data_IF_250363818634
#
_entry.id   IF_250363818634
#
_cell.length_a   1.000
_cell.length_b   1.000
_cell.length_c   1.000
_cell.angle_alpha   90.00
_cell.angle_beta   90.00
_cell.angle_gamma   90.00
#
_symmetry.space_group_name_H-M   'P 1'
#
loop_
_entity.id
_entity.type
_entity.pdbx_description
1 polymer ?
#
# COMPACT_ATOMS: atom_id res chain seq x y z
N UNK A 1 24.84 -8.74 18.13
CA UNK A 1 25.72 -10.15 16.36
C UNK A 1 26.17 -9.04 15.21
N UNK A 2 25.21 -8.03 14.69
CA UNK A 2 25.00 -7.30 13.35
C UNK A 2 27.05 -6.37 13.95
N UNK A 3 26.53 -5.60 15.18
CA UNK A 3 28.09 -4.41 15.59
C UNK A 3 29.06 -5.07 15.87
N UNK A 4 29.10 -6.38 16.46
CA UNK A 4 30.53 -7.19 16.94
C UNK A 4 30.82 -7.14 15.75
N UNK A 5 30.25 -7.56 14.61
CA UNK A 5 31.09 -7.96 13.67
C UNK A 5 31.55 -6.79 12.36
N UNK A 6 31.39 -5.35 13.09
CA UNK A 6 31.37 -4.33 12.11
C UNK A 6 33.15 -3.71 13.38
N UNK A 7 32.78 -3.94 14.24
CA UNK A 7 33.72 -3.28 15.64
C UNK A 7 35.07 -4.47 15.40
N UNK A 8 34.99 -5.33 14.28
CA UNK A 8 36.32 -6.69 14.56
C UNK A 8 37.37 -5.98 14.21
N UNK A 9 37.23 -5.23 12.53
CA UNK A 9 38.43 -4.35 11.90
C UNK A 9 37.89 -3.24 11.06
N UNK A 10 38.83 -2.55 10.35
CA UNK A 10 38.12 -1.59 9.80
C UNK A 10 38.23 -2.27 7.99
N UNK A 11 37.10 -2.20 7.25
CA UNK A 11 36.80 -2.49 5.99
C UNK A 11 37.92 -1.99 4.84
N UNK A 12 38.51 -0.35 5.24
CA UNK A 12 39.21 -0.15 4.67
C UNK A 12 40.86 -0.64 4.56
N UNK A 13 41.38 -0.15 6.40
CA UNK A 13 43.07 -0.60 6.30
C UNK A 13 42.75 -2.06 7.12
N UNK A 14 41.86 -2.58 7.44
CA UNK A 14 42.23 -3.88 8.19
C UNK A 14 42.74 -3.44 10.07
N UNK A 15 43.02 -2.15 10.07
CA UNK A 15 43.06 -1.93 11.69
C UNK A 15 41.91 -1.82 12.51
N UNK A 16 42.26 -2.45 13.53
CA UNK A 16 41.64 -3.14 14.67
C UNK A 16 40.56 -2.34 15.66
N UNK A 17 39.42 -2.78 15.82
CA UNK A 17 38.85 -1.53 16.76
C UNK A 17 38.47 -0.22 15.81
N UNK A 18 38.02 -0.28 15.20
CA UNK A 18 37.12 1.17 14.49
C UNK A 18 36.18 1.03 15.52
N UNK A 19 35.58 2.86 15.29
CA UNK A 19 34.77 3.19 16.11
C UNK A 19 33.25 2.97 15.06
N UNK A 20 32.36 2.22 15.87
CA UNK A 20 31.28 2.01 15.03
C UNK A 20 29.98 2.41 15.49
N UNK A 21 29.27 3.68 14.85
CA UNK A 21 27.78 3.48 15.11
C UNK A 21 26.76 3.51 14.08
N UNK A 22 25.43 3.39 14.67
CA UNK A 22 24.27 2.36 13.77
C UNK A 22 22.86 3.45 14.47
N UNK A 23 22.58 3.67 12.43
CA UNK A 23 21.35 4.69 12.45
C UNK A 23 20.27 3.41 12.02
N UNK A 24 19.01 4.02 12.67
CA UNK A 24 17.74 3.54 12.24
C UNK A 24 17.09 4.17 11.07
N UNK A 25 16.69 3.66 10.34
CA UNK A 25 15.53 4.33 9.51
C UNK A 25 14.39 3.15 9.32
N UNK A 26 13.35 3.32 9.81
CA UNK A 26 11.97 2.61 9.57
C UNK A 26 12.40 0.75 9.78
N UNK A 27 12.74 0.08 8.57
CA UNK A 27 12.95 -0.86 8.37
C UNK A 27 14.57 -1.02 8.10
N UNK A 28 14.90 -0.11 7.80
CA UNK A 28 16.34 -0.07 7.42
C UNK A 28 17.50 0.10 8.35
N UNK A 29 18.48 -0.47 8.19
CA UNK A 29 20.04 -0.09 9.08
C UNK A 29 20.93 0.61 8.37
N UNK A 30 21.58 1.33 9.20
CA UNK A 30 22.69 1.99 8.26
C UNK A 30 23.72 2.08 9.28
N UNK A 31 24.76 1.62 8.57
CA UNK A 31 26.00 1.18 10.22
C UNK A 31 27.22 1.87 9.63
N UNK A 32 27.42 3.07 10.09
CA UNK A 32 29.10 3.77 9.65
C UNK A 32 30.34 3.06 10.84
N UNK A 33 31.24 3.20 9.84
CA UNK A 33 32.44 2.94 10.34
C UNK A 33 33.62 3.83 10.21
N UNK A 34 33.99 4.56 11.44
CA UNK A 34 35.02 5.41 11.18
C UNK A 34 36.61 4.88 11.81
N UNK A 35 37.37 5.00 11.63
CA UNK A 35 38.68 4.23 11.56
C UNK A 35 39.81 5.59 11.95
N UNK A 36 40.84 5.42 12.76
CA UNK A 36 41.70 6.62 13.33
C UNK A 36 43.05 6.41 12.56
N UNK A 37 43.25 5.51 11.81
CA UNK A 37 44.12 4.85 10.76
C UNK A 37 43.95 5.05 9.47
N UNK A 38 42.72 5.32 8.92
CA UNK A 38 42.72 5.65 7.73
C UNK A 38 41.52 6.77 7.81
N UNK A 39 41.79 8.01 6.72
CA UNK A 39 40.75 9.04 6.51
C UNK A 39 39.13 9.02 5.92
N UNK A 40 39.06 7.09 5.64
CA UNK A 40 38.08 7.37 4.90
C UNK A 40 37.13 6.17 5.76
N UNK A 41 35.98 6.53 6.09
CA UNK A 41 34.70 5.99 6.37
C UNK A 41 34.33 4.96 5.72
N UNK A 42 33.54 3.70 6.32
CA UNK A 42 32.71 2.75 5.38
C UNK A 42 31.36 3.05 6.05
N UNK A 43 30.55 3.19 5.22
CA UNK A 43 29.00 3.06 5.16
C UNK A 43 28.37 2.00 4.75
N UNK A 44 27.67 1.21 5.07
CA UNK A 44 26.76 -0.23 4.81
C UNK A 44 25.53 -0.23 5.08
N UNK A 45 24.58 -0.46 4.31
CA UNK A 45 23.37 -0.42 4.63
C UNK A 45 22.63 -1.71 4.63
N UNK A 46 21.40 -2.03 5.25
CA UNK A 46 21.13 -2.86 4.96
C UNK A 46 20.10 -3.46 3.85
N UNK A 47 19.75 -2.24 3.15
CA UNK A 47 19.08 -2.35 1.97
C UNK A 47 18.83 -0.81 1.28
N UNK A 48 18.73 -0.94 -0.11
CA UNK A 48 18.65 0.40 -0.87
C UNK A 48 17.79 1.19 -0.77
N UNK A 49 17.81 2.71 -0.72
CA UNK A 49 17.07 3.60 -1.06
C UNK A 49 16.50 3.74 -2.63
N UNK A 50 14.56 3.56 -2.45
CA UNK A 50 14.14 3.75 -3.19
C UNK A 50 13.81 5.32 -3.26
N UNK A 51 13.51 6.12 -4.69
CA UNK A 51 13.83 7.13 -5.16
C UNK A 51 14.87 8.06 -4.54
N UNK A 52 15.63 7.75 -4.19
CA UNK A 52 16.65 8.19 -3.26
C UNK A 52 16.68 8.70 -1.85
N UNK A 53 15.24 8.52 -1.23
CA UNK A 53 15.26 8.76 0.17
C UNK A 53 14.30 7.44 0.93
N UNK A 54 13.42 6.89 0.42
CA UNK A 54 12.66 5.66 0.92
C UNK A 54 13.91 4.57 0.91
N UNK A 55 13.63 4.08 2.26
CA UNK A 55 14.08 2.78 2.57
C UNK A 55 13.19 1.80 1.49
N UNK A 56 13.89 1.03 1.32
CA UNK A 56 13.31 -0.16 0.00
C UNK A 56 12.19 -1.21 0.83
N UNK A 57 12.72 -1.35 2.11
CA UNK A 57 11.46 -2.46 2.84
C UNK A 57 10.35 -1.61 3.52
N UNK A 58 10.47 -0.29 3.46
CA UNK A 58 9.59 0.25 4.26
C UNK A 58 8.17 0.36 3.16
N UNK A 59 8.41 0.44 2.15
CA UNK A 59 7.16 0.54 0.90
C UNK A 59 6.45 -0.67 1.10
N UNK A 60 7.69 -1.99 0.72
CA UNK A 60 6.70 -3.39 0.74
C UNK A 60 5.93 -3.15 1.93
N UNK A 61 6.23 -3.37 3.10
CA UNK A 61 5.77 -3.68 4.50
C UNK A 61 4.85 -2.56 4.19
N UNK A 62 4.27 -2.01 4.43
CA UNK A 62 3.02 -0.53 4.09
C UNK A 62 2.30 -0.94 2.98
N UNK A 63 2.77 -1.98 1.79
CA UNK A 63 1.90 -2.52 0.90
C UNK A 63 1.13 -3.64 1.49
N UNK A 64 1.80 -4.49 2.19
CA UNK A 64 1.82 -5.52 2.63
C UNK A 64 0.60 -5.68 3.92
N UNK A 65 0.62 -4.49 4.52
CA UNK A 65 -0.23 -4.52 6.12
C UNK A 65 -1.58 -4.18 5.10
N UNK A 66 -1.14 -3.37 3.96
CA UNK A 66 -3.00 -2.36 3.29
C UNK A 66 -3.46 -3.55 2.69
N UNK A 67 -2.91 -4.46 2.25
CA UNK A 67 -3.38 -5.64 0.99
C UNK A 67 -4.05 -7.04 2.69
N UNK A 68 -3.43 -7.07 3.20
CA UNK A 68 -3.82 -7.83 4.35
C UNK A 68 -4.79 -7.12 5.19
N UNK A 69 -5.19 -6.34 5.07
CA UNK A 69 -6.41 -5.35 5.70
C UNK A 69 -6.09 -5.21 7.28
N UNK A 70 -4.83 -5.65 7.81
CA UNK A 70 -4.32 -5.32 8.77
C UNK A 70 -4.06 -4.02 9.40
N UNK A 71 -4.13 -4.05 11.15
CA UNK A 71 -4.05 -2.81 11.81
C UNK A 71 -2.56 -2.43 12.06
N UNK A 72 -2.27 -1.31 11.05
CA UNK A 72 -0.64 -1.01 11.05
C UNK A 72 0.59 -0.60 12.45
N UNK A 73 -1.06 -0.33 13.83
CA UNK A 73 -0.37 -0.62 14.99
C UNK A 73 -0.25 -1.57 15.78
N UNK A 74 -0.38 -3.27 15.32
CA UNK A 74 -0.80 -4.21 15.79
C UNK A 74 0.58 -5.13 14.88
N UNK A 75 0.68 -4.20 13.84
CA UNK A 75 2.09 -5.19 12.87
C UNK A 75 3.40 -4.47 13.68
N UNK A 76 3.26 -2.80 14.35
CA UNK A 76 4.84 -2.50 14.37
C UNK A 76 4.44 -2.68 15.73
N UNK A 77 3.64 -3.36 16.68
CA UNK A 77 3.92 -4.15 17.96
C UNK A 77 4.66 -5.45 18.05
N UNK A 78 3.69 -6.03 16.77
CA UNK A 78 4.80 -7.46 16.87
C UNK A 78 5.78 -7.50 16.68
N UNK A 79 6.42 -6.67 15.59
CA UNK A 79 7.88 -6.14 14.77
C UNK A 79 8.38 -5.50 16.11
N UNK A 80 8.23 -5.03 16.95
CA UNK A 80 8.99 -4.68 17.98
C UNK A 80 8.89 -5.50 19.12
N UNK A 81 8.33 -6.38 19.48
CA UNK A 81 8.15 -7.98 20.60
C UNK A 81 8.90 -8.41 20.16
N UNK A 82 9.93 -8.95 18.70
CA UNK A 82 10.63 -9.62 17.81
C UNK A 82 11.79 -8.89 18.03
N UNK A 83 11.86 -7.45 18.20
CA UNK A 83 12.88 -7.03 18.00
C UNK A 83 13.43 -6.20 16.69
N UNK A 84 12.27 -6.27 16.13
CA UNK A 84 12.61 -5.57 14.64
C UNK A 84 12.74 -4.09 14.69
N UNK A 85 13.37 -3.26 13.45
CA UNK A 85 13.06 -2.00 13.71
C UNK A 85 12.10 -1.78 12.25
N UNK A 86 11.13 -1.05 12.78
CA UNK A 86 9.98 -1.07 11.82
C UNK A 86 9.66 0.76 11.77
N UNK A 87 9.27 1.50 10.99
CA UNK A 87 8.92 2.71 11.09
C UNK A 87 7.24 3.33 11.71
N UNK A 88 7.04 4.55 11.97
CA UNK A 88 6.29 4.54 12.80
C UNK A 88 4.74 4.87 12.07
N UNK A 89 3.51 4.67 12.58
CA UNK A 89 2.24 4.63 12.07
C UNK A 89 2.23 6.05 10.71
N UNK A 90 2.53 7.18 11.30
CA UNK A 90 2.73 8.17 10.55
C UNK A 90 3.17 8.33 9.05
N UNK A 91 4.52 7.59 9.09
CA UNK A 91 5.15 7.00 7.88
C UNK A 91 4.43 5.93 6.94
N UNK A 92 3.43 4.97 7.51
CA UNK A 92 2.64 4.13 6.80
C UNK A 92 1.76 5.16 6.21
N UNK A 93 0.32 5.78 6.87
CA UNK A 93 -0.24 6.79 6.36
C UNK A 93 0.48 7.77 5.17
N UNK A 94 1.86 8.21 5.15
CA UNK A 94 2.32 9.10 4.15
C UNK A 94 2.45 7.84 3.10
N UNK A 95 3.19 6.95 3.19
CA UNK A 95 3.42 5.98 2.31
C UNK A 95 2.23 5.46 1.18
N UNK A 96 0.97 5.13 2.19
CA UNK A 96 -0.17 4.98 1.63
C UNK A 96 -0.87 5.91 0.77
N UNK A 97 -1.00 7.47 0.94
CA UNK A 97 -0.97 8.69 0.18
C UNK A 97 -0.44 8.65 -0.89
N UNK A 98 0.64 8.40 -0.78
CA UNK A 98 2.05 9.15 -1.90
C UNK A 98 2.16 7.75 -3.07
N UNK A 99 1.96 6.88 -2.61
CA UNK A 99 2.64 5.52 -3.11
C UNK A 99 1.30 4.41 -3.86
N UNK A 100 0.87 3.73 -2.32
CA UNK A 100 0.01 2.92 -2.30
C UNK A 100 -1.24 3.25 -2.83
N UNK A 101 -2.20 4.30 -2.99
CA UNK A 101 -3.28 4.50 -3.39
C UNK A 101 -3.60 4.94 -4.22
N UNK A 102 -2.30 6.02 -5.04
CA UNK A 102 -2.74 6.08 -6.20
C UNK A 102 -2.09 5.26 -7.42
N UNK A 103 -0.95 4.04 -6.58
CA UNK A 103 -0.92 2.59 -7.98
C UNK A 103 -2.00 2.04 -8.20
N UNK A 104 -2.97 1.45 -6.49
CA UNK A 104 -3.89 0.84 -6.83
C UNK A 104 -4.51 1.90 -7.77
N UNK A 105 -5.10 3.09 -8.10
CA UNK A 105 -6.16 3.56 -8.32
C UNK A 105 -5.73 3.81 -9.70
N UNK A 106 -4.91 4.02 -10.22
CA UNK A 106 -4.12 3.37 -11.79
C UNK A 106 -4.55 1.96 -12.08
N UNK A 107 -3.83 1.28 -11.59
CA UNK A 107 -4.15 0.09 -11.73
C UNK A 107 -5.69 -0.30 -12.08
N UNK A 108 -6.15 0.00 -10.85
CA UNK A 108 -7.92 -0.19 -11.48
C UNK A 108 -8.50 0.33 -12.03
N UNK A 109 -8.23 1.33 -12.70
CA UNK A 109 -8.65 2.23 -13.79
C UNK A 109 -8.38 1.71 -14.98
N UNK A 110 -7.07 1.20 -15.50
CA UNK A 110 -6.66 0.31 -16.31
C UNK A 110 -7.31 -1.04 -16.68
N UNK A 111 -7.61 -1.52 -15.40
CA UNK A 111 -8.33 -2.88 -15.33
C UNK A 111 -9.20 -2.97 -15.28
N UNK A 112 -10.33 -1.67 -15.23
CA UNK A 112 -11.81 -1.57 -14.96
C UNK A 112 -11.92 -1.13 -16.89
N UNK A 113 -11.34 -0.62 -17.20
CA UNK A 113 -11.53 -0.31 -19.15
C UNK A 113 -11.44 -1.61 -19.48
N UNK A 114 -10.38 -2.65 -19.29
CA UNK A 114 -10.14 -3.91 -20.14
C UNK A 114 -11.57 -4.56 -19.79
N UNK A 115 -12.09 -4.72 -18.78
CA UNK A 115 -13.55 -4.91 -18.42
C UNK A 115 -14.64 -4.66 -18.99
N UNK A 116 -14.75 -3.67 -19.39
CA UNK A 116 -15.52 -2.61 -20.01
C UNK A 116 -15.51 -3.30 -21.71
N UNK A 117 -14.33 -2.79 -21.90
CA UNK A 117 -13.92 -3.53 -23.38
C UNK A 117 -14.62 -5.01 -23.45
N UNK A 118 -14.40 -6.08 -22.80
CA UNK A 118 -14.79 -7.23 -22.61
C UNK A 118 -16.01 -7.38 -22.52
N UNK A 119 -16.55 -6.94 -21.67
CA UNK A 119 -18.11 -6.49 -21.57
C UNK A 119 -18.98 -6.58 -22.76
N UNK A 120 -18.50 -5.01 -23.33
CA UNK A 120 -19.11 -4.53 -25.32
C UNK A 120 -18.45 -6.08 -26.48
N UNK A 121 -17.86 -6.91 -25.77
CA UNK A 121 -17.82 -7.82 -26.89
C UNK A 121 -18.51 -8.92 -26.72
N UNK A 122 -18.99 -9.13 -25.33
CA UNK A 122 -19.25 -10.55 -24.71
C UNK A 122 -21.27 -10.27 -25.11
N UNK A 123 -22.07 -11.33 -25.53
CA UNK A 123 -23.46 -11.12 -26.08
C UNK A 123 -24.24 -11.18 -24.48
N UNK A 124 -25.56 -10.87 -24.12
CA UNK A 124 -26.01 -11.14 -23.56
C UNK A 124 -25.36 -11.56 -21.64
N UNK A 125 -25.05 -10.00 -21.47
CA UNK A 125 -23.94 -9.78 -20.18
C UNK A 125 -25.04 -8.98 -19.40
N UNK A 126 -25.18 -10.28 -17.84
CA UNK A 126 -26.15 -10.45 -16.90
C UNK A 126 -25.62 -9.73 -16.06
N UNK A 127 -26.11 -7.96 -15.30
CA UNK A 127 -25.49 -7.74 -14.58
C UNK A 127 -26.37 -7.58 -13.14
N UNK A 128 -26.01 -7.71 -12.03
CA UNK A 128 -26.14 -7.63 -10.66
C UNK A 128 -25.44 -6.45 -9.57
N UNK A 129 -25.90 -6.11 -8.41
CA UNK A 129 -25.29 -5.07 -7.80
C UNK A 129 -25.88 -5.67 -6.79
N UNK A 130 -24.97 -5.22 -5.48
CA UNK A 130 -25.13 -5.69 -4.29
C UNK A 130 -24.42 -3.89 -3.31
N UNK A 131 -25.34 -3.65 -2.07
CA UNK A 131 -25.08 -3.06 -1.54
C UNK A 131 -24.41 -2.97 -0.10
N UNK A 132 -23.25 -2.25 0.46
CA UNK A 132 -22.49 -2.57 1.86
C UNK A 132 -22.48 -1.59 1.90
N UNK A 133 -22.91 -1.33 3.76
CA UNK A 133 -22.56 -0.44 4.17
C UNK A 133 -21.64 -0.69 5.83
N UNK A 134 -20.94 0.59 5.97
CA UNK A 134 -19.91 0.64 7.59
C UNK A 134 -20.28 0.20 8.65
N UNK A 135 -22.00 0.41 8.80
CA UNK A 135 -22.05 0.00 10.09
C UNK A 135 -23.45 -0.10 9.82
N UNK A 136 -23.90 -1.29 10.79
CA UNK A 136 -25.58 -1.72 10.65
C UNK A 136 -26.18 -0.76 11.22
N UNK A 137 -27.55 -0.63 10.94
CA UNK A 137 -28.91 -0.22 11.03
C UNK A 137 -28.63 0.97 10.55
N UNK A 138 -29.39 2.37 11.53
CA UNK A 138 -29.55 4.17 10.89
C UNK A 138 -27.85 4.79 11.27
N UNK A 139 -27.30 4.15 11.68
CA UNK A 139 -25.61 4.28 12.29
C UNK A 139 -24.91 4.53 11.29
N UNK A 140 -25.18 4.55 9.56
CA UNK A 140 -24.14 4.21 8.51
C UNK A 140 -24.06 5.67 8.40
N UNK A 141 -22.43 6.09 7.87
CA UNK A 141 -22.37 7.20 7.39
C UNK A 141 -22.08 7.09 5.61
N UNK A 142 -21.34 5.70 5.38
CA UNK A 142 -20.94 5.29 3.99
C UNK A 142 -21.69 4.31 3.77
N UNK A 143 -21.97 4.01 2.55
CA UNK A 143 -22.71 2.86 1.99
C UNK A 143 -21.13 2.58 0.34
N UNK A 144 -21.02 1.52 -0.13
CA UNK A 144 -20.41 0.61 -0.95
C UNK A 144 -21.26 -0.17 -1.93
N UNK A 145 -21.47 0.43 -2.99
CA UNK A 145 -22.39 -0.29 -4.01
C UNK A 145 -21.47 -0.82 -5.27
N UNK A 146 -21.46 -2.15 -5.23
CA UNK A 146 -20.66 -2.79 -6.00
C UNK A 146 -21.72 -3.40 -7.26
N UNK A 147 -20.88 -2.96 -8.64
CA UNK A 147 -21.77 -3.17 -10.10
C UNK A 147 -20.80 -4.80 -9.91
N UNK A 148 -21.39 -5.83 -10.70
CA UNK A 148 -21.04 -6.78 -11.43
C UNK A 148 -21.46 -7.54 -12.27
N UNK A 149 -20.94 -8.40 -13.23
CA UNK A 149 -20.98 -9.21 -14.16
C UNK A 149 -22.01 -10.25 -13.95
N UNK A 150 -22.24 -11.11 -13.69
CA UNK A 150 -22.80 -12.62 -13.74
C UNK A 150 -21.75 -13.37 -14.69
N UNK A 151 -22.47 -12.73 -15.59
CA UNK A 151 -21.80 -13.73 -17.35
C UNK A 151 -20.32 -13.56 -16.90
N UNK A 152 -19.47 -12.62 -16.96
CA UNK A 152 -18.10 -12.57 -16.92
C UNK A 152 -17.56 -12.79 -15.23
N UNK A 153 -18.10 -13.11 -14.44
CA UNK A 153 -17.79 -13.05 -12.70
C UNK A 153 -17.10 -11.97 -12.14
N UNK A 154 -16.98 -11.30 -12.63
CA UNK A 154 -15.73 -9.81 -12.95
C UNK A 154 -16.90 -8.62 -11.89
N UNK A 155 -16.30 -8.13 -11.03
CA UNK A 155 -16.30 -6.43 -10.40
C UNK A 155 -16.27 -6.08 -11.38
N UNK A 156 -17.22 -4.91 -12.35
CA UNK A 156 -16.41 -3.71 -12.83
C UNK A 156 -17.00 -2.63 -12.36
N UNK A 157 -17.36 -1.91 -11.79
CA UNK A 157 -17.46 -0.75 -10.64
C UNK A 157 -17.98 -1.21 -9.21
N UNK A 158 -17.52 -0.15 -8.69
CA UNK A 158 -17.84 0.12 -7.11
C UNK A 158 -17.96 1.59 -7.07
N UNK A 159 -18.88 2.07 -6.21
CA UNK A 159 -19.43 3.59 -5.82
C UNK A 159 -19.49 4.13 -4.15
N UNK A 160 -18.63 4.78 -3.60
CA UNK A 160 -18.99 5.20 -2.54
C UNK A 160 -19.11 6.28 -1.98
N UNK A 161 -20.53 5.78 -1.78
CA UNK A 161 -21.63 6.68 -0.99
C UNK A 161 -21.88 6.82 0.02
N UNK A 162 -22.41 8.51 0.63
CA UNK A 162 -22.49 8.67 1.70
C UNK A 162 -24.40 8.75 1.78
N UNK A 163 -24.38 7.96 2.90
CA UNK A 163 -25.84 7.33 3.23
C UNK A 163 -26.97 8.75 3.25
N UNK A 164 -26.63 10.21 3.60
CA UNK A 164 -27.56 10.99 3.90
C UNK A 164 -27.91 11.19 2.28
N UNK A 165 -27.30 10.78 1.11
CA UNK A 165 -27.31 11.14 -0.46
C UNK A 165 -28.12 10.08 -1.18
N UNK A 166 -28.04 8.32 -0.54
CA UNK A 166 -28.24 7.50 -1.03
C UNK A 166 -29.39 7.19 -1.88
N UNK A 167 -30.61 7.92 -1.15
CA UNK A 167 -32.05 8.07 -1.55
C UNK A 167 -32.38 8.17 -2.95
N UNK A 168 -31.30 9.57 -3.11
CA UNK A 168 -32.12 10.18 -4.37
C UNK A 168 -30.79 9.75 -5.77
N UNK A 169 -29.56 9.19 -5.29
CA UNK A 169 -28.51 8.84 -6.14
C UNK A 169 -28.46 7.57 -6.53
N UNK A 170 -29.27 6.16 -5.96
CA UNK A 170 -29.83 5.22 -6.52
C UNK A 170 -30.19 4.84 -7.33
N UNK A 171 -31.48 6.00 -7.75
CA UNK A 171 -32.13 6.28 -8.99
C UNK A 171 -31.21 6.55 -10.10
N UNK A 172 -30.82 7.54 -10.03
CA UNK A 172 -30.09 8.30 -11.12
C UNK A 172 -28.77 7.40 -11.77
N UNK A 173 -28.06 6.64 -10.73
CA UNK A 173 -26.89 5.99 -10.93
C UNK A 173 -27.35 4.70 -11.74
N UNK A 174 -28.06 3.92 -11.15
CA UNK A 174 -28.66 2.53 -12.00
C UNK A 174 -28.98 3.18 -13.54
N UNK A 175 -29.89 4.09 -13.30
CA UNK A 175 -30.47 5.08 -14.92
C UNK A 175 -29.02 5.79 -16.09
N UNK A 176 -27.99 6.47 -15.27
CA UNK A 176 -26.71 6.98 -16.06
C UNK A 176 -26.06 5.92 -16.20
N UNK A 177 -25.72 4.56 -15.77
CA UNK A 177 -25.13 3.61 -15.99
C UNK A 177 -25.69 2.20 -17.42
N UNK A 178 -27.43 2.24 -16.85
CA UNK A 178 -27.73 2.07 -18.31
C UNK A 178 -27.89 2.73 -19.22
N UNK A 179 -27.62 3.85 -19.10
CA UNK A 179 -27.81 4.87 -20.15
C UNK A 179 -26.66 4.71 -21.04
N UNK A 180 -25.29 5.39 -19.96
CA UNK A 180 -24.05 5.19 -21.21
C UNK A 180 -23.52 3.52 -21.48
N UNK A 181 -23.87 2.68 -20.90
CA UNK A 181 -23.66 1.19 -20.97
C UNK A 181 -24.84 0.82 -22.68
N UNK A 182 -25.84 1.67 -22.97
CA UNK A 182 -26.74 1.10 -23.99
C UNK A 182 -26.40 2.42 -24.90
N UNK A 183 -25.68 3.77 -24.76
CA UNK A 183 -25.61 4.79 -26.02
C UNK A 183 -24.54 4.65 -26.74
N UNK A 184 -23.54 3.89 -26.14
CA UNK A 184 -22.29 3.51 -27.13
C UNK A 184 -22.37 2.10 -27.86
N UNK A 185 -24.01 1.66 -28.26
CA UNK A 185 -23.94 0.78 -29.04
C UNK A 185 -24.04 1.06 -30.72
#
# INVERSE_FOLDING_TARGET
MLLSLFNLFCFNCKAEKPKVTMKKDGTMVTVYQECNHCINGFTWRSQPYIFGRFPAGNIPLSFGTLLAGASISKVILILQHMGLCAYSPRTFFRHQRMFIIPSILKYWETYRNSLIDLAKQTKDVVWCGDARFDSMGHCAKYGVYTFMSTTLMKIVHFELVQVAIIICLFCLLLFCLSTYILHEK
#
